data_IF_558756951967
#
_entry.id   IF_558756951967
#
_cell.length_a   1.000
_cell.length_b   1.000
_cell.length_c   1.000
_cell.angle_alpha   90.00
_cell.angle_beta   90.00
_cell.angle_gamma   90.00
#
_symmetry.space_group_name_H-M   'P 1'
#
loop_
_entity.id
_entity.type
_entity.pdbx_description
1 polymer ?
#
# COMPACT_ATOMS: atom_id res chain seq x y z
N UNK A 1 3.68 -2.22 17.03
CA UNK A 1 1.84 -1.83 17.52
C UNK A 1 1.45 -3.19 17.87
N UNK A 2 0.83 -3.10 19.18
CA UNK A 2 -0.52 -3.89 19.50
C UNK A 2 -1.78 -3.86 19.20
N UNK A 3 -2.35 -4.71 18.47
CA UNK A 3 -3.68 -5.02 18.10
C UNK A 3 -4.31 -3.40 18.47
N UNK A 4 -4.71 -3.40 19.53
CA UNK A 4 -5.44 -2.31 20.36
C UNK A 4 -5.06 -0.56 19.56
N UNK A 5 -3.66 -0.36 19.12
CA UNK A 5 -2.92 0.66 18.86
C UNK A 5 -3.39 0.76 17.27
N UNK A 6 -3.61 -0.17 16.30
CA UNK A 6 -4.07 -0.10 15.02
C UNK A 6 -5.21 0.38 14.65
N UNK A 7 -6.34 -0.37 15.59
CA UNK A 7 -7.54 0.10 15.92
C UNK A 7 -7.97 1.52 15.81
N UNK A 8 -6.96 1.86 16.62
CA UNK A 8 -7.03 3.51 17.14
C UNK A 8 -6.97 4.32 16.21
N UNK A 9 -5.70 3.68 15.56
CA UNK A 9 -5.13 4.53 14.11
C UNK A 9 -5.62 4.64 13.32
N UNK A 10 -6.76 3.33 13.00
CA UNK A 10 -7.66 3.60 11.87
C UNK A 10 -8.61 4.40 12.45
N UNK A 11 -9.20 4.15 13.44
CA UNK A 11 -10.41 5.51 13.98
C UNK A 11 -9.55 6.59 13.62
N UNK A 12 -8.74 7.12 13.93
CA UNK A 12 -8.29 8.32 13.44
C UNK A 12 -8.24 8.50 11.98
N UNK A 13 -7.65 7.66 11.44
CA UNK A 13 -7.63 7.72 10.16
C UNK A 13 -9.02 7.75 9.35
N UNK A 14 -10.39 7.33 9.83
CA UNK A 14 -11.75 7.65 8.82
C UNK A 14 -12.17 8.70 9.45
N UNK A 15 -11.17 9.27 10.44
CA UNK A 15 -11.87 11.47 10.31
C UNK A 15 -11.06 11.99 9.86
N UNK A 16 -10.17 11.49 9.07
CA UNK A 16 -9.67 12.22 8.39
C UNK A 16 -9.95 13.37 7.06
N UNK A 17 -8.98 13.44 5.87
CA UNK A 17 -9.26 13.50 5.00
C UNK A 17 -8.02 13.18 3.82
N UNK A 18 -8.77 13.12 2.30
CA UNK A 18 -7.28 12.64 1.36
C UNK A 18 -6.82 11.03 1.65
N UNK A 19 -5.56 11.37 1.13
CA UNK A 19 -4.64 9.97 1.14
C UNK A 19 -5.34 9.18 2.90
N UNK A 20 -5.09 9.75 3.67
CA UNK A 20 -5.06 8.86 4.84
C UNK A 20 -6.52 8.70 5.21
N UNK A 21 -7.54 9.41 4.69
CA UNK A 21 -9.38 8.78 5.19
C UNK A 21 -9.05 7.59 4.14
N UNK A 22 -8.43 7.66 3.14
CA UNK A 22 -8.67 6.39 1.83
C UNK A 22 -7.95 4.78 2.16
N UNK A 23 -6.30 5.57 2.98
CA UNK A 23 -5.70 4.42 3.89
C UNK A 23 -7.06 3.52 4.87
N UNK A 24 -7.34 4.45 5.40
CA UNK A 24 -8.55 3.63 6.97
C UNK A 24 -9.93 3.12 6.12
N UNK A 25 -9.99 3.82 5.14
CA UNK A 25 -11.52 2.88 4.54
C UNK A 25 -11.67 1.79 4.02
N UNK A 26 -9.73 1.29 3.19
CA UNK A 26 -9.24 0.24 2.79
C UNK A 26 -8.66 -1.01 4.05
N UNK A 27 -8.24 -0.23 5.27
CA UNK A 27 -7.81 -1.05 5.97
C UNK A 27 -9.08 -1.41 7.21
N UNK A 28 -10.24 -0.86 7.01
CA UNK A 28 -11.70 -1.12 7.60
C UNK A 28 -12.41 -2.06 6.65
N UNK A 29 -12.23 -1.98 5.30
CA UNK A 29 -13.20 -3.08 4.86
C UNK A 29 -11.28 -4.29 4.59
N UNK A 30 -11.20 -4.26 4.42
CA UNK A 30 -9.77 -5.65 4.14
C UNK A 30 -10.23 -6.34 6.02
N UNK A 31 -10.10 -5.26 7.26
CA UNK A 31 -10.70 -6.03 8.24
C UNK A 31 -11.60 -7.16 8.56
N UNK A 32 -12.31 -7.05 7.62
CA UNK A 32 -13.79 -8.13 7.43
C UNK A 32 -13.08 -9.02 6.84
N UNK A 33 -12.13 -9.45 6.07
CA UNK A 33 -11.81 -10.50 5.50
C UNK A 33 -10.46 -11.11 6.11
N UNK A 34 -9.69 -10.04 6.16
CA UNK A 34 -7.92 -10.45 6.72
C UNK A 34 -7.60 -10.09 8.03
N UNK A 35 -6.66 -10.43 8.85
CA UNK A 35 -6.50 -9.20 10.33
C UNK A 35 -5.49 -8.57 9.85
N UNK A 36 -5.95 -7.21 10.48
CA UNK A 36 -4.69 -5.84 9.64
C UNK A 36 -3.62 -6.11 11.24
N UNK A 37 -2.84 -6.35 10.10
CA UNK A 37 -0.83 -5.88 11.03
C UNK A 37 -0.56 -4.71 11.16
N UNK A 38 -0.25 -4.25 10.11
CA UNK A 38 -0.20 -2.59 9.80
C UNK A 38 -1.10 -1.88 9.40
N UNK A 39 -0.87 -0.23 9.66
CA UNK A 39 -1.66 0.76 8.97
C UNK A 39 -0.53 2.16 9.44
N UNK A 40 -0.43 3.14 8.23
CA UNK A 40 0.42 4.02 8.05
C UNK A 40 1.76 3.98 9.07
N UNK A 41 1.92 3.01 8.58
CA UNK A 41 3.72 3.08 10.08
C UNK A 41 4.85 2.77 8.82
N UNK A 42 6.02 3.24 9.53
CA UNK A 42 7.43 3.87 8.92
C UNK A 42 8.04 2.79 9.06
N UNK A 43 8.53 1.87 8.37
CA UNK A 43 10.06 1.11 8.51
C UNK A 43 11.00 2.02 8.23
N UNK A 44 12.06 1.44 9.39
CA UNK A 44 13.27 1.79 9.84
C UNK A 44 14.20 0.57 8.91
N UNK A 45 15.53 1.06 8.62
CA UNK A 45 16.47 0.40 8.23
C UNK A 45 17.67 0.69 9.66
N UNK A 46 17.66 -0.14 10.21
CA UNK A 46 18.64 -0.52 11.24
C UNK A 46 20.35 -1.26 11.04
N UNK A 47 20.84 -0.26 10.56
CA UNK A 47 22.12 -1.09 10.94
C UNK A 47 23.49 -0.50 12.24
N UNK A 48 23.72 -1.56 13.02
CA UNK A 48 24.18 -1.58 14.31
C UNK A 48 23.92 -1.13 15.71
N UNK A 49 22.27 -1.62 15.14
CA UNK A 49 21.83 -0.95 16.43
C UNK A 49 21.15 0.73 16.17
N UNK A 50 21.69 1.22 15.14
CA UNK A 50 20.97 2.82 15.01
C UNK A 50 20.40 2.78 14.08
N UNK A 51 19.25 3.88 13.64
CA UNK A 51 18.71 3.81 12.94
C UNK A 51 19.49 4.67 11.68
N UNK A 52 19.55 3.99 10.56
CA UNK A 52 20.33 4.42 9.36
C UNK A 52 19.60 5.83 8.45
N UNK A 53 18.62 4.75 7.96
CA UNK A 53 17.04 5.95 6.96
C UNK A 53 15.81 4.94 7.07
N UNK A 54 15.07 5.84 6.60
CA UNK A 54 13.45 5.44 6.55
C UNK A 54 13.44 4.02 5.06
N UNK A 55 13.40 3.29 5.35
CA UNK A 55 12.89 2.10 4.28
C UNK A 55 12.20 2.67 3.48
N UNK A 56 10.79 3.04 3.91
CA UNK A 56 9.31 3.54 3.08
C UNK A 56 8.46 2.97 4.41
N UNK A 57 6.77 3.47 3.86
CA UNK A 57 5.81 3.08 4.70
C UNK A 57 5.17 2.11 3.82
N UNK A 58 4.42 1.59 5.24
CA UNK A 58 3.01 0.84 4.97
C UNK A 58 1.61 1.20 4.70
N UNK A 59 1.02 1.53 4.03
CA UNK A 59 -0.15 2.24 4.40
C UNK A 59 -1.37 1.37 4.97
N UNK A 60 -1.67 -0.26 4.24
CA UNK A 60 -2.25 -0.68 5.27
C UNK A 60 -1.35 -2.51 4.91
N UNK A 61 -1.36 -3.06 6.49
CA UNK A 61 -0.59 -4.31 6.23
C UNK A 61 -1.59 -4.90 6.74
N UNK A 62 -1.72 -6.47 6.09
CA UNK A 62 -2.85 -7.67 6.79
C UNK A 62 -1.86 -9.11 7.20
N UNK A 63 -2.42 -10.31 6.93
CA UNK A 63 -1.66 -10.94 7.30
C UNK A 63 -1.13 -11.53 5.75
N UNK A 64 -2.17 -11.47 5.20
CA UNK A 64 -1.90 -11.66 3.40
C UNK A 64 -1.27 -11.12 2.48
N UNK A 65 -1.57 -9.33 2.83
CA UNK A 65 -1.17 -8.43 1.86
C UNK A 65 -0.73 -7.20 2.55
N UNK A 66 0.05 -6.59 1.74
CA UNK A 66 0.60 -5.10 1.74
C UNK A 66 -0.01 -4.40 0.73
N UNK A 67 -0.66 -3.66 1.11
CA UNK A 67 -1.45 -2.53 0.70
C UNK A 67 -0.72 -1.10 0.23
N UNK A 68 -0.31 -0.63 -0.86
CA UNK A 68 -0.25 0.58 -1.50
C UNK A 68 -1.50 1.74 -1.87
N UNK A 69 -1.79 2.54 -1.19
CA UNK A 69 -2.91 3.69 -1.54
C UNK A 69 -2.48 5.07 -2.25
N UNK A 70 -3.58 4.87 -3.24
CA UNK A 70 -3.38 6.34 -4.26
C UNK A 70 -4.65 7.22 -4.01
N UNK A 71 -5.14 7.83 -3.40
CA UNK A 71 -6.19 8.57 -3.41
C UNK A 71 -6.59 8.79 -4.62
N UNK A 72 -5.98 9.43 -5.56
CA UNK A 72 -6.01 9.69 -6.97
C UNK A 72 -4.37 9.32 -7.23
N UNK A 73 -4.67 9.45 -8.93
CA UNK A 73 -3.11 9.23 -10.28
C UNK A 73 -3.34 10.07 -11.11
N UNK A 74 -2.70 10.73 -11.26
CA UNK A 74 -2.65 11.73 -12.77
C UNK A 74 -2.02 10.94 -13.92
N UNK A 75 -2.00 11.94 -14.78
CA UNK A 75 -1.83 11.45 -16.00
C UNK A 75 0.07 11.77 -16.12
N UNK A 76 0.71 12.79 -14.97
CA UNK A 76 2.00 12.62 -15.02
C UNK A 76 2.89 11.95 -13.77
N UNK A 77 2.27 10.45 -13.92
CA UNK A 77 2.85 9.91 -13.15
C UNK A 77 4.60 9.38 -13.58
N UNK A 78 5.09 9.43 -12.67
CA UNK A 78 6.43 9.59 -12.66
C UNK A 78 6.57 8.04 -12.56
N UNK A 79 7.05 7.49 -13.97
CA UNK A 79 7.36 5.97 -13.90
C UNK A 79 8.02 5.64 -12.90
N UNK A 80 9.15 5.97 -12.98
CA UNK A 80 10.25 4.99 -12.48
C UNK A 80 10.09 5.20 -11.08
N UNK A 81 9.67 6.57 -10.40
CA UNK A 81 9.14 6.66 -8.93
C UNK A 81 8.25 5.76 -8.81
N UNK A 82 6.87 5.46 -9.31
CA UNK A 82 5.81 4.33 -8.95
C UNK A 82 5.97 3.34 -8.85
N UNK A 83 7.33 2.63 -10.00
CA UNK A 83 7.84 1.18 -9.97
C UNK A 83 8.85 1.43 -9.06
N UNK A 84 9.84 2.47 -8.65
CA UNK A 84 10.82 1.60 -7.57
C UNK A 84 10.18 1.93 -5.98
N UNK A 85 9.22 2.53 -5.96
CA UNK A 85 8.00 2.57 -4.79
C UNK A 85 7.34 0.80 -4.66
N UNK A 86 7.19 0.60 -5.45
CA UNK A 86 6.75 -1.47 -5.63
C UNK A 86 7.81 -2.37 -5.34
N UNK A 87 9.00 -2.08 -5.97
CA UNK A 87 10.15 -2.74 -6.04
C UNK A 87 10.78 -3.17 -4.72
N UNK A 88 10.43 -2.10 -3.26
CA UNK A 88 10.35 -2.07 -1.91
C UNK A 88 9.58 -3.36 -0.74
N UNK A 89 8.55 -3.87 -2.04
CA UNK A 89 8.11 -4.78 -1.66
C UNK A 89 8.01 -6.15 -2.35
N UNK A 90 8.71 -6.00 -3.55
CA UNK A 90 8.37 -7.25 -4.50
C UNK A 90 10.19 -7.95 -4.63
N UNK A 91 10.92 -7.05 -4.45
CA UNK A 91 12.34 -7.34 -4.60
C UNK A 91 13.35 -7.62 -3.34
N UNK A 92 13.45 -8.62 -2.79
CA UNK A 92 14.33 -9.07 -1.47
C UNK A 92 15.67 -8.16 -1.80
N UNK A 93 16.14 -8.58 -2.69
CA UNK A 93 17.39 -7.71 -3.07
C UNK A 93 17.68 -6.15 -2.74
N UNK A 94 16.17 -5.30 -2.90
CA UNK A 94 16.48 -4.32 -2.22
C UNK A 94 16.40 -3.91 -1.25
N UNK A 95 17.36 -2.62 -0.81
CA UNK A 95 18.18 -2.10 0.01
C UNK A 95 16.52 -1.32 1.29
N UNK A 96 15.77 -1.41 0.46
CA UNK A 96 14.44 -0.31 0.95
C UNK A 96 14.03 -1.84 1.40
N UNK A 97 13.68 -2.93 1.16
CA UNK A 97 12.65 -4.35 1.15
C UNK A 97 12.18 -4.09 2.76
N UNK A 98 10.77 -4.34 2.70
CA UNK A 98 10.06 -4.42 3.45
C UNK A 98 9.38 -5.21 3.89
N UNK A 99 8.99 -5.77 2.26
CA UNK A 99 7.41 -6.90 2.68
C UNK A 99 8.31 -8.42 3.54
N UNK A 100 8.65 -8.32 4.60
CA UNK A 100 9.28 -9.58 5.28
C UNK A 100 8.67 -11.18 5.46
N UNK A 101 7.32 -10.71 5.37
CA UNK A 101 6.35 -11.95 5.75
C UNK A 101 5.93 -12.35 4.03
N UNK A 102 6.59 -11.86 2.50
CA UNK A 102 5.96 -12.51 1.65
C UNK A 102 4.47 -12.43 1.53
N UNK A 103 3.89 -11.29 1.90
CA UNK A 103 2.70 -10.93 1.59
C UNK A 103 2.09 -10.29 0.01
N UNK A 104 1.12 -10.94 -0.48
CA UNK A 104 0.44 -10.22 -1.91
C UNK A 104 0.72 -8.87 -1.84
N UNK A 105 1.17 -8.34 -2.77
CA UNK A 105 1.02 -6.63 -3.11
C UNK A 105 0.09 -6.07 -3.65
N UNK A 106 -0.65 -5.09 -2.84
CA UNK A 106 -1.70 -4.67 -3.77
C UNK A 106 -1.24 -3.29 -3.70
N UNK A 107 -2.50 -2.64 -5.32
CA UNK A 107 -2.47 -1.09 -5.29
C UNK A 107 -3.91 -0.61 -5.51
N UNK A 108 -4.24 0.05 -4.47
CA UNK A 108 -5.59 0.55 -4.04
C UNK A 108 -5.76 1.88 -4.63
N UNK A 109 -6.66 2.05 -5.94
CA UNK A 109 -6.83 3.29 -6.14
C UNK A 109 -7.93 3.57 -5.74
N UNK A 110 -8.22 5.03 -5.46
CA UNK A 110 -9.97 5.24 -5.69
C UNK A 110 -9.93 6.56 -6.44
N UNK A 111 -9.21 6.81 -7.37
CA UNK A 111 -9.65 7.52 -8.73
C UNK A 111 -8.54 7.61 -9.16
N UNK A 112 -8.57 7.97 -10.84
CA UNK A 112 -7.53 8.79 -11.81
C UNK A 112 -8.01 10.23 -11.83
N UNK A 113 -7.41 11.37 -11.71
CA UNK A 113 -7.48 12.59 -12.16
C UNK A 113 -7.74 12.55 -13.35
N UNK A 114 -8.66 13.84 -13.59
CA UNK A 114 -9.06 14.51 -14.64
C UNK A 114 -9.82 13.60 -15.50
N UNK A 115 -9.55 11.93 -15.65
CA UNK A 115 -10.01 10.81 -16.58
C UNK A 115 -8.38 10.82 -17.52
N UNK A 116 -7.67 11.15 -17.14
CA UNK A 116 -6.62 10.92 -17.63
C UNK A 116 -5.64 10.15 -18.32
N UNK A 117 -5.65 8.88 -17.43
CA UNK A 117 -5.43 7.71 -16.95
C UNK A 117 -6.05 6.94 -17.10
N UNK A 118 -6.27 5.45 -17.00
CA UNK A 118 -6.62 4.72 -16.80
C UNK A 118 -5.99 3.01 -16.46
N UNK A 119 -6.57 1.87 -16.31
CA UNK A 119 -5.55 0.66 -15.74
C UNK A 119 -4.53 0.05 -17.05
N UNK A 120 -5.23 0.63 -18.08
CA UNK A 120 -4.49 -0.13 -19.23
C UNK A 120 -2.87 0.92 -19.38
N UNK A 121 -2.76 1.72 -18.43
CA UNK A 121 -1.61 2.58 -18.65
C UNK A 121 -0.31 1.68 -18.81
N UNK A 122 0.72 1.49 -19.23
CA UNK A 122 1.94 0.99 -19.11
C UNK A 122 2.22 0.65 -17.68
N UNK A 123 2.24 1.91 -16.87
CA UNK A 123 3.02 1.80 -15.61
C UNK A 123 1.87 0.37 -14.81
N UNK A 124 0.66 0.44 -15.13
CA UNK A 124 -0.23 -0.49 -14.18
C UNK A 124 0.02 -1.74 -14.77
N UNK A 125 0.00 -2.35 -15.69
CA UNK A 125 0.46 -3.15 -16.80
C UNK A 125 1.65 -3.82 -16.46
N UNK A 126 3.25 -3.01 -16.15
CA UNK A 126 4.16 -3.21 -15.63
C UNK A 126 4.02 -3.93 -14.41
N UNK A 127 3.19 -3.14 -13.67
CA UNK A 127 2.89 -3.84 -12.13
C UNK A 127 2.48 -5.34 -11.84
N UNK A 128 1.36 -5.19 -12.74
CA UNK A 128 0.39 -6.44 -13.14
C UNK A 128 1.52 -7.71 -13.20
N UNK A 129 2.15 -7.39 -14.67
CA UNK A 129 3.65 -8.32 -15.22
C UNK A 129 4.26 -8.95 -13.46
N UNK A 130 4.38 -7.62 -12.39
CA UNK A 130 4.94 -8.03 -11.39
C UNK A 130 4.02 -8.75 -10.16
N UNK A 131 2.99 -8.98 -10.30
CA UNK A 131 2.58 -10.17 -9.46
C UNK A 131 1.72 -8.87 -8.80
N UNK A 132 1.66 -7.89 -8.82
CA UNK A 132 0.96 -6.91 -8.34
C UNK A 132 -0.46 -6.66 -8.72
N UNK A 133 -1.49 -6.71 -7.28
CA UNK A 133 -2.71 -6.82 -7.75
C UNK A 133 -3.34 -5.42 -7.85
N UNK A 134 -4.06 -4.60 -8.86
CA UNK A 134 -4.30 -4.05 -8.76
C UNK A 134 -6.16 -4.01 -8.41
N UNK A 135 -6.86 -2.64 -7.81
CA UNK A 135 -7.92 -2.45 -7.41
C UNK A 135 -8.17 -1.07 -7.56
N UNK A 136 -9.12 -0.93 -8.16
CA UNK A 136 -10.28 0.53 -8.48
C UNK A 136 -11.16 0.70 -7.88
N UNK A 137 -11.76 -0.43 -7.06
CA UNK A 137 -12.93 -0.42 -6.12
C UNK A 137 -12.90 -0.95 -4.74
N UNK A 138 -12.83 -0.55 -3.96
CA UNK A 138 -12.66 -0.94 -2.53
C UNK A 138 -13.68 -2.24 -2.21
N UNK A 139 -14.52 -2.37 -2.62
CA UNK A 139 -15.75 -3.53 -2.99
C UNK A 139 -14.66 -5.21 -3.35
N UNK A 140 -13.36 -4.67 -3.99
CA UNK A 140 -13.02 -6.01 -4.84
C UNK A 140 -11.75 -6.33 -4.05
N UNK A 141 -11.69 -5.72 -3.03
CA UNK A 141 -11.35 -6.54 -1.79
C UNK A 141 -11.77 -7.92 -1.41
N UNK A 142 -12.87 -7.75 -1.17
CA UNK A 142 -13.61 -9.58 -0.93
C UNK A 142 -13.40 -10.40 -1.61
N UNK A 143 -12.88 -10.00 -2.94
CA UNK A 143 -12.17 -11.07 -3.78
C UNK A 143 -10.58 -11.53 -3.88
N UNK A 144 -10.40 -10.77 -3.03
CA UNK A 144 -8.77 -10.85 -2.78
C UNK A 144 -8.51 -12.35 -2.18
N UNK A 145 -8.06 -13.51 -2.50
CA UNK A 145 -8.06 -14.53 -1.76
C UNK A 145 -6.60 -14.98 -0.88
#
# INVERSE_FOLDING_TARGET
MIEKDIEKAIQAGLKSTGGKLWEAEVARELSKYDKITDFSNIYKIIKTGKTLNDAGDIDVGSLKYIIECKESVSKNIDRQKFLKQFDKYLNPKNEKYINLNDRKCVLAIKSFKDNAIDITHPVFKTLQRKGVIIITDIQQLKKLK
#
